data_IF_973687610755
#
_entry.id   IF_973687610755
#
_cell.length_a   1.000
_cell.length_b   1.000
_cell.length_c   1.000
_cell.angle_alpha   90.00
_cell.angle_beta   90.00
_cell.angle_gamma   90.00
#
_symmetry.space_group_name_H-M   'P 1'
#
loop_
_entity.id
_entity.type
_entity.pdbx_description
1 polymer ?
#
# COMPACT_ATOMS: atom_id res chain seq x y z
N UNK A 1 2.47 17.10 19.62
CA UNK A 1 3.68 17.98 18.15
C UNK A 1 4.48 16.95 17.76
N UNK A 2 4.38 16.64 16.64
CA UNK A 2 5.44 15.78 16.12
C UNK A 2 6.76 16.79 15.98
N UNK A 3 7.78 16.47 15.75
CA UNK A 3 9.44 16.83 15.27
C UNK A 3 8.85 17.30 13.91
N UNK A 4 9.73 18.84 13.79
CA UNK A 4 10.06 19.33 12.55
C UNK A 4 10.70 18.23 11.09
N UNK A 5 9.99 18.51 10.23
CA UNK A 5 10.56 17.66 9.14
C UNK A 5 12.72 18.07 8.64
N UNK A 6 13.40 17.71 8.68
CA UNK A 6 14.66 17.92 8.95
C UNK A 6 14.91 17.87 7.23
N UNK A 7 14.32 16.41 6.65
CA UNK A 7 14.43 16.78 4.91
C UNK A 7 12.69 16.16 4.43
N UNK A 8 12.37 17.20 3.62
CA UNK A 8 11.39 17.14 3.02
C UNK A 8 10.96 16.98 1.77
N UNK A 9 12.29 16.59 1.11
CA UNK A 9 12.35 16.80 -0.36
C UNK A 9 11.51 15.45 -1.08
N UNK A 10 11.28 14.69 -0.72
CA UNK A 10 10.29 13.51 -0.89
C UNK A 10 8.79 14.19 -0.95
N UNK A 11 8.54 14.89 0.10
CA UNK A 11 6.93 15.29 -0.29
C UNK A 11 6.64 16.46 -0.96
N UNK A 12 8.40 17.45 -0.92
CA UNK A 12 7.96 18.15 -2.12
C UNK A 12 8.06 17.99 -4.02
N UNK A 13 8.98 16.80 -3.76
CA UNK A 13 9.04 15.84 -5.09
C UNK A 13 7.44 15.53 -5.43
N UNK A 14 6.75 14.79 -4.33
CA UNK A 14 5.27 14.26 -4.84
C UNK A 14 4.32 15.34 -4.92
N UNK A 15 4.39 16.38 -4.50
CA UNK A 15 3.49 17.83 -4.82
C UNK A 15 3.98 18.57 -5.70
N UNK A 16 5.38 18.02 -6.54
CA UNK A 16 5.32 18.81 -7.78
C UNK A 16 6.46 19.87 -7.41
N UNK A 17 7.00 20.31 -6.24
CA UNK A 17 7.51 21.30 -6.00
C UNK A 17 9.18 20.98 -6.60
N UNK A 18 9.67 22.49 -6.79
CA UNK A 18 11.29 22.12 -7.13
C UNK A 18 12.25 21.65 -5.66
N UNK A 19 13.32 21.13 -5.92
CA UNK A 19 13.98 19.68 -5.24
C UNK A 19 15.41 20.19 -5.93
N UNK A 20 16.52 19.96 -5.10
CA UNK A 20 17.96 20.27 -5.32
C UNK A 20 18.36 18.49 -5.97
N UNK A 21 17.94 17.48 -6.16
CA UNK A 21 17.93 16.29 -6.42
C UNK A 21 16.52 15.26 -5.87
N UNK A 22 16.72 14.48 -7.38
CA UNK A 22 15.47 13.10 -6.73
C UNK A 22 15.77 12.44 -5.87
N UNK A 23 14.70 12.86 -4.74
CA UNK A 23 14.84 11.89 -3.62
C UNK A 23 14.52 10.23 -4.33
N UNK A 24 15.02 9.61 -3.27
CA UNK A 24 14.88 7.67 -3.13
C UNK A 24 14.35 7.13 -2.09
N UNK A 25 13.50 6.24 -2.16
CA UNK A 25 13.19 5.50 -1.46
C UNK A 25 13.07 4.27 -2.05
N UNK A 26 13.21 2.97 -1.58
CA UNK A 26 12.50 1.74 -2.23
C UNK A 26 11.65 0.84 -1.92
N UNK A 27 11.05 0.08 -2.27
CA UNK A 27 9.22 -0.39 -1.73
C UNK A 27 10.44 -2.00 -1.29
N UNK A 28 9.86 -1.89 0.16
CA UNK A 28 9.95 -3.43 0.64
C UNK A 28 11.66 -3.08 1.00
N UNK A 29 12.10 -1.86 1.49
CA UNK A 29 13.48 -1.27 1.82
C UNK A 29 13.60 -2.15 3.17
N UNK A 30 12.86 -2.55 4.24
CA UNK A 30 13.25 -3.27 4.83
C UNK A 30 12.56 -4.87 4.67
N UNK A 31 13.37 -5.44 4.62
CA UNK A 31 13.58 -6.77 4.24
C UNK A 31 14.74 -8.18 4.34
N UNK A 32 14.27 -9.14 4.13
CA UNK A 32 15.24 -10.17 3.86
C UNK A 32 17.11 -10.74 3.80
N UNK A 33 17.03 -8.99 2.87
CA UNK A 33 18.76 -8.86 1.90
C UNK A 33 19.36 -7.95 3.14
N UNK A 34 18.81 -7.48 4.37
CA UNK A 34 19.26 -6.95 5.57
C UNK A 34 19.91 -8.30 6.48
N UNK A 35 20.63 -8.25 6.88
CA UNK A 35 21.22 -9.34 8.15
C UNK A 35 20.17 -9.39 9.57
N UNK A 36 20.17 -7.39 9.52
CA UNK A 36 19.46 -6.66 10.77
C UNK A 36 18.39 -7.65 10.55
N UNK A 37 17.78 -7.26 9.96
CA UNK A 37 15.96 -7.44 9.53
C UNK A 37 15.99 -9.25 9.87
N UNK A 38 17.29 -9.66 9.58
CA UNK A 38 16.59 -11.41 9.85
C UNK A 38 17.19 -11.77 10.90
N UNK A 39 17.67 -10.60 11.57
CA UNK A 39 17.91 -11.19 13.20
C UNK A 39 16.44 -10.65 14.13
N UNK A 40 16.07 -9.56 13.50
CA UNK A 40 14.90 -9.16 14.48
C UNK A 40 13.69 -9.98 13.97
N UNK A 41 13.68 -10.32 12.82
CA UNK A 41 12.23 -11.74 12.48
C UNK A 41 12.69 -12.85 13.38
N UNK A 42 13.81 -13.25 13.74
CA UNK A 42 14.38 -14.50 14.02
C UNK A 42 13.41 -13.95 15.74
N UNK A 43 13.89 -13.05 16.07
CA UNK A 43 13.76 -12.85 17.64
C UNK A 43 11.86 -12.94 18.06
N UNK A 44 11.19 -12.33 16.60
CA UNK A 44 9.72 -12.05 16.51
C UNK A 44 9.03 -13.31 16.38
N UNK A 45 9.81 -14.37 15.91
CA UNK A 45 9.22 -15.76 15.62
C UNK A 45 8.33 -16.28 14.20
N UNK A 46 7.64 -14.99 14.04
CA UNK A 46 6.86 -15.04 12.63
C UNK A 46 6.80 -13.80 12.09
N UNK A 47 5.88 -13.68 10.68
CA UNK A 47 5.81 -12.44 10.16
C UNK A 47 4.76 -11.28 11.42
N UNK A 48 3.47 -12.45 11.45
CA UNK A 48 2.95 -11.63 12.50
C UNK A 48 3.24 -11.07 13.93
N UNK A 49 4.34 -11.95 14.13
CA UNK A 49 4.94 -11.15 15.78
C UNK A 49 5.68 -10.60 15.01
N UNK A 50 6.12 -10.07 14.04
CA UNK A 50 6.90 -9.05 13.99
C UNK A 50 6.35 -7.78 13.34
N UNK A 51 4.80 -8.16 12.77
CA UNK A 51 4.14 -6.74 12.27
C UNK A 51 3.11 -6.01 13.33
N UNK A 52 2.79 -7.39 13.79
CA UNK A 52 1.55 -6.94 15.17
C UNK A 52 2.73 -6.17 15.90
N UNK A 53 3.76 -6.24 16.62
CA UNK A 53 4.80 -5.95 17.28
C UNK A 53 5.34 -4.02 17.11
N UNK A 54 4.78 -3.19 17.94
CA UNK A 54 5.27 -1.76 17.85
C UNK A 54 6.57 -1.97 17.57
N UNK A 55 7.10 -2.52 18.63
CA UNK A 55 8.97 -2.36 18.75
C UNK A 55 9.28 -2.65 17.38
N UNK A 56 8.97 -4.18 17.26
CA UNK A 56 9.83 -4.79 16.40
C UNK A 56 9.12 -4.49 14.76
N UNK A 57 8.21 -3.57 14.75
CA UNK A 57 7.75 -2.98 13.50
C UNK A 57 8.60 -1.41 13.16
N UNK A 58 9.14 -0.64 14.26
CA UNK A 58 9.94 0.41 14.17
C UNK A 58 11.29 -0.16 13.86
N UNK A 59 11.69 -1.12 14.44
CA UNK A 59 13.15 -1.01 14.79
C UNK A 59 13.31 -1.51 13.05
N UNK A 60 12.34 -3.12 12.57
CA UNK A 60 12.65 -2.93 10.71
C UNK A 60 12.51 -1.84 9.70
N UNK A 61 11.31 -0.91 10.34
CA UNK A 61 11.65 0.57 9.44
C UNK A 61 12.96 1.36 9.16
N UNK A 62 13.09 1.73 10.82
CA UNK A 62 14.68 2.61 10.87
C UNK A 62 15.83 1.71 9.85
N UNK A 63 15.81 0.45 9.92
CA UNK A 63 16.92 -0.52 9.78
C UNK A 63 17.90 0.04 8.45
N UNK A 64 16.58 0.30 7.30
CA UNK A 64 17.30 0.24 6.17
C UNK A 64 18.05 1.84 5.93
N UNK A 65 17.12 3.14 7.01
CA UNK A 65 17.48 4.17 7.03
C UNK A 65 19.14 4.26 7.94
N UNK A 66 19.42 3.13 8.41
CA UNK A 66 20.81 3.62 8.97
C UNK A 66 21.71 2.84 8.01
N UNK A 67 21.45 2.39 7.19
CA UNK A 67 22.14 1.29 5.94
C UNK A 67 22.48 2.81 4.69
N UNK A 68 21.45 3.12 4.09
CA UNK A 68 21.06 3.94 3.18
C UNK A 68 20.69 4.87 3.54
N UNK A 69 21.30 6.22 2.74
CA UNK A 69 20.34 7.64 2.33
C UNK A 69 19.12 7.81 1.50
N UNK A 70 18.42 6.88 2.48
CA UNK A 70 16.73 7.08 1.60
C UNK A 70 16.00 8.45 2.11
N UNK A 71 15.28 9.17 1.51
CA UNK A 71 14.52 10.24 1.48
C UNK A 71 13.22 9.66 1.65
N UNK A 72 12.78 8.56 2.08
CA UNK A 72 11.68 8.40 2.78
C UNK A 72 11.28 6.98 3.86
N UNK A 73 11.11 6.88 5.17
CA UNK A 73 10.55 5.72 5.17
C UNK A 73 9.44 5.26 5.25
N UNK A 74 8.64 3.54 5.06
CA UNK A 74 7.78 3.14 4.81
C UNK A 74 7.83 2.28 5.58
N UNK A 75 6.16 2.41 6.21
CA UNK A 75 5.67 1.26 7.37
C UNK A 75 5.42 0.28 6.73
N UNK A 76 6.40 -0.80 8.19
CA UNK A 76 6.52 -2.04 7.94
C UNK A 76 5.12 -2.98 8.40
N UNK A 77 4.47 -3.08 7.68
CA UNK A 77 3.14 -3.47 7.47
C UNK A 77 2.83 -4.93 6.73
N UNK A 78 1.71 -5.40 6.69
CA UNK A 78 1.25 -6.26 5.70
C UNK A 78 -0.51 -5.58 5.25
N UNK A 79 -0.52 -5.75 3.46
CA UNK A 79 -1.49 -5.29 2.74
C UNK A 79 -3.04 -6.17 3.29
N UNK A 80 -2.76 -6.96 3.99
CA UNK A 80 -3.74 -8.20 4.19
C UNK A 80 -4.46 -8.16 5.54
N UNK A 81 -3.43 -6.80 6.59
CA UNK A 81 -4.29 -6.51 7.87
C UNK A 81 -5.73 -6.16 7.65
N UNK A 82 -5.97 -5.30 6.97
CA UNK A 82 -7.53 -4.80 6.72
C UNK A 82 -8.58 -6.42 6.72
N UNK A 83 -8.91 -6.91 5.11
CA UNK A 83 -8.92 -8.16 5.27
C UNK A 83 -8.94 -9.28 6.75
N UNK A 84 -8.02 -9.41 7.32
CA UNK A 84 -7.93 -9.56 8.53
C UNK A 84 -8.94 -9.13 9.83
N UNK A 85 -8.54 -8.37 9.57
CA UNK A 85 -9.26 -7.43 10.53
C UNK A 85 -10.81 -8.11 10.66
N UNK A 86 -11.03 -7.77 8.96
CA UNK A 86 -12.52 -8.19 8.83
C UNK A 86 -13.45 -9.82 9.46
N UNK A 87 -11.86 -10.15 9.65
CA UNK A 87 -12.40 -11.61 10.38
C UNK A 87 -11.87 -12.96 9.42
N UNK A 88 -11.14 -12.52 8.38
CA UNK A 88 -10.99 -13.83 7.19
C UNK A 88 -9.53 -14.81 8.09
N UNK A 89 -8.96 -14.07 8.87
CA UNK A 89 -8.14 -15.54 9.58
C UNK A 89 -6.90 -15.46 8.81
N UNK A 90 -6.25 -13.94 8.68
CA UNK A 90 -4.78 -14.24 8.12
C UNK A 90 -3.72 -15.43 8.95
N UNK A 91 -3.11 -15.80 8.23
CA UNK A 91 -1.89 -16.72 8.35
C UNK A 91 -0.81 -16.74 7.33
N UNK A 92 0.84 -16.64 7.58
CA UNK A 92 2.05 -17.23 7.35
C UNK A 92 1.82 -18.57 6.97
N UNK A 93 2.43 -19.47 6.11
CA UNK A 93 3.00 -20.44 6.47
C UNK A 93 4.96 -20.38 5.30
N UNK A 94 5.72 -21.32 6.45
CA UNK A 94 6.65 -21.14 6.07
C UNK A 94 7.12 -21.93 3.88
N UNK A 95 7.10 -20.59 3.41
CA UNK A 95 7.89 -20.88 1.79
C UNK A 95 5.86 -21.02 0.71
N UNK A 96 5.10 -20.51 1.20
CA UNK A 96 3.44 -20.89 0.98
C UNK A 96 2.65 -19.72 0.90
N UNK A 97 3.60 -18.40 1.77
CA UNK A 97 3.02 -16.55 1.86
C UNK A 97 1.61 -17.07 2.23
N UNK A 98 0.81 -15.51 2.10
CA UNK A 98 -0.15 -15.21 2.94
C UNK A 98 -1.59 -16.04 2.50
N UNK A 99 -2.25 -16.81 3.85
CA UNK A 99 -3.58 -17.69 3.45
C UNK A 99 -4.38 -17.41 4.31
N UNK A 100 -5.80 -17.24 4.26
CA UNK A 100 -6.73 -16.97 4.50
C UNK A 100 -7.51 -17.86 5.17
N UNK A 101 -8.17 -18.41 6.37
CA UNK A 101 -8.92 -19.12 6.78
C UNK A 101 -10.07 -19.13 6.36
N UNK A 102 -11.07 -17.94 6.20
CA UNK A 102 -12.55 -17.85 5.15
C UNK A 102 -12.05 -17.25 4.27
N UNK A 103 -12.90 -17.64 3.09
CA UNK A 103 -12.84 -17.13 1.70
C UNK A 103 -14.01 -16.61 1.80
N UNK A 104 -14.19 -15.40 0.48
CA UNK A 104 -15.49 -14.88 0.20
C UNK A 104 -15.55 -14.97 -1.59
N UNK A 105 -16.53 -16.31 -1.55
CA UNK A 105 -16.96 -16.57 -2.74
C UNK A 105 -18.63 -16.48 -3.42
N UNK A 106 -19.60 -16.79 -2.22
CA UNK A 106 -20.86 -16.73 -2.16
C UNK A 106 -21.60 -15.53 -1.27
N UNK A 107 -22.89 -15.36 -1.56
CA UNK A 107 -23.45 -14.30 -1.04
C UNK A 107 -23.81 -14.11 0.27
N UNK A 108 -23.34 -15.41 1.09
CA UNK A 108 -23.44 -15.24 2.77
C UNK A 108 -21.75 -14.56 2.80
N UNK A 109 -21.20 -15.16 2.06
CA UNK A 109 -19.62 -15.03 2.79
C UNK A 109 -19.82 -13.16 2.56
N UNK A 110 -20.14 -12.73 1.39
CA UNK A 110 -20.31 -11.01 0.95
C UNK A 110 -21.29 -10.56 1.90
N UNK A 111 -22.24 -11.08 2.23
CA UNK A 111 -23.50 -10.37 3.22
C UNK A 111 -22.83 -10.49 4.90
N UNK A 112 -21.92 -10.82 5.11
CA UNK A 112 -21.37 -11.29 6.40
C UNK A 112 -20.22 -9.94 6.49
N UNK A 113 -19.53 -9.33 5.34
CA UNK A 113 -18.60 -8.11 5.45
C UNK A 113 -19.13 -7.33 5.49
N UNK A 114 -17.83 -6.15 6.83
CA UNK A 114 -18.44 -5.50 6.80
C UNK A 114 -16.91 -4.55 7.22
N UNK A 115 -17.28 -2.89 7.28
CA UNK A 115 -15.43 -2.29 7.45
C UNK A 115 -15.74 -2.62 8.90
N UNK A 116 -14.14 -3.23 9.27
CA UNK A 116 -13.27 -3.52 10.45
C UNK A 116 -13.40 -2.28 11.32
N UNK A 117 -13.19 -2.87 12.84
CA UNK A 117 -13.06 -1.78 13.84
C UNK A 117 -11.62 -1.51 13.58
N UNK A 118 -11.78 -0.43 13.73
CA UNK A 118 -10.24 -0.07 13.27
C UNK A 118 -9.32 -0.13 14.75
N UNK A 119 -9.92 -0.19 15.55
CA UNK A 119 -8.95 -0.80 17.03
C UNK A 119 -8.74 -1.77 16.87
N UNK A 120 -9.32 -3.05 15.89
CA UNK A 120 -8.20 -4.23 15.91
C UNK A 120 -6.97 -4.15 15.01
N UNK A 121 -6.73 -2.72 14.54
CA UNK A 121 -5.91 -2.58 13.75
C UNK A 121 -4.73 -1.46 14.62
N UNK A 122 -5.23 -0.89 16.15
CA UNK A 122 -4.59 -0.56 16.84
C UNK A 122 -2.86 -0.39 16.58
N UNK A 123 -2.27 -1.91 16.62
CA UNK A 123 -0.70 -2.14 16.59
C UNK A 123 -0.61 -1.29 15.45
N UNK A 124 -1.28 -1.18 13.93
CA UNK A 124 -0.81 -0.43 12.95
C UNK A 124 -0.17 0.87 13.56
N UNK A 125 -1.37 1.82 13.84
CA UNK A 125 -0.84 3.42 14.11
C UNK A 125 -0.35 3.21 15.42
N UNK A 126 0.03 2.58 16.23
CA UNK A 126 0.90 2.39 17.53
C UNK A 126 2.45 2.39 16.57
N UNK A 127 2.60 1.30 15.87
CA UNK A 127 3.86 1.66 14.98
C UNK A 127 3.91 2.85 14.10
N UNK A 128 3.01 2.99 13.31
CA UNK A 128 3.17 4.89 12.76
C UNK A 128 3.46 6.12 13.30
N UNK A 129 3.08 5.57 14.93
CA UNK A 129 3.46 7.04 15.74
C UNK A 129 4.71 6.49 16.46
N UNK A 130 4.73 5.30 16.58
CA UNK A 130 6.07 5.17 17.48
C UNK A 130 7.09 5.42 15.94
N UNK A 131 7.19 4.86 15.17
CA UNK A 131 8.01 5.22 13.71
C UNK A 131 8.22 6.75 13.60
N UNK A 132 7.41 7.72 13.34
CA UNK A 132 7.23 8.90 13.63
C UNK A 132 8.30 9.83 14.67
N UNK A 133 7.92 8.68 15.76
CA UNK A 133 8.86 9.46 16.62
C UNK A 133 10.13 9.25 16.45
N UNK A 134 10.49 7.96 16.16
CA UNK A 134 11.63 7.60 16.28
C UNK A 134 12.57 8.29 15.12
N UNK A 135 12.13 8.51 13.84
CA UNK A 135 12.35 9.19 13.05
C UNK A 135 12.91 10.54 13.10
N UNK A 136 12.38 11.49 13.96
CA UNK A 136 12.88 12.34 14.56
C UNK A 136 12.85 13.48 13.60
N UNK A 137 11.74 13.56 12.83
CA UNK A 137 11.94 14.40 11.69
C UNK A 137 13.01 14.22 10.35
N UNK A 138 13.82 13.14 10.49
CA UNK A 138 15.23 12.79 9.53
C UNK A 138 14.57 12.71 8.29
N UNK A 139 13.35 11.67 7.97
CA UNK A 139 12.53 11.55 6.81
C UNK A 139 11.07 11.75 6.69
N UNK A 140 10.20 11.72 5.82
CA UNK A 140 8.91 11.68 6.12
C UNK A 140 8.61 10.05 6.25
N UNK A 141 7.19 9.53 6.78
CA UNK A 141 6.78 8.10 6.65
C UNK A 141 5.79 8.62 6.28
N UNK A 142 5.72 7.16 4.95
CA UNK A 142 5.05 6.48 3.71
C UNK A 142 3.87 6.01 4.51
N UNK A 143 2.62 6.17 4.90
CA UNK A 143 1.35 4.81 5.41
C UNK A 143 1.07 4.08 3.90
N UNK A 144 0.36 3.06 4.45
CA UNK A 144 -0.09 2.20 2.77
C UNK A 144 -1.01 1.43 3.32
N UNK A 145 -1.83 0.42 1.80
CA UNK A 145 -2.58 -0.44 2.11
C UNK A 145 -2.50 -1.13 0.61
N UNK A 146 -3.56 -1.91 0.70
CA UNK A 146 -3.99 -2.33 -0.58
C UNK A 146 -4.78 -2.05 -1.62
N UNK A 147 -4.98 -2.09 -2.65
CA UNK A 147 -6.42 -1.10 -3.16
C UNK A 147 -7.54 -2.21 -3.22
N UNK A 148 -8.78 -1.50 -2.91
CA UNK A 148 -10.04 -2.65 -3.30
C UNK A 148 -9.77 -3.78 -3.61
N UNK A 149 -9.62 -3.60 -5.02
CA UNK A 149 -9.09 -4.50 -6.05
C UNK A 149 -8.17 -5.90 -5.44
N UNK A 150 -6.93 -5.60 -5.20
CA UNK A 150 -5.77 -6.01 -4.91
C UNK A 150 -6.47 -7.08 -3.26
N UNK A 151 -6.88 -6.12 -2.68
CA UNK A 151 -7.54 -7.12 -1.58
C UNK A 151 -9.21 -8.66 -1.69
N UNK A 152 -9.79 -7.85 -2.72
CA UNK A 152 -10.47 -8.58 -3.16
C UNK A 152 -9.98 -9.79 -4.06
N UNK A 153 -8.60 -9.69 -4.53
CA UNK A 153 -8.22 -10.87 -5.34
C UNK A 153 -7.76 -11.85 -3.93
N UNK A 154 -7.27 -11.43 -2.48
CA UNK A 154 -6.65 -12.63 -1.85
C UNK A 154 -8.07 -13.00 -0.94
N UNK A 155 -9.09 -12.62 -0.76
CA UNK A 155 -10.24 -12.49 -0.23
C UNK A 155 -10.35 -13.77 -1.02
N UNK A 156 -11.24 -13.70 -2.38
CA UNK A 156 -11.87 -14.07 -2.84
C UNK A 156 -10.99 -15.59 -3.05
N UNK A 157 -9.80 -15.27 -4.02
CA UNK A 157 -8.44 -16.58 -4.09
C UNK A 157 -8.11 -17.28 -2.49
N UNK A 158 -8.04 -16.66 -1.32
CA UNK A 158 -8.00 -17.62 -0.21
C UNK A 158 -6.38 -17.66 0.11
N UNK A 159 -5.39 -17.16 -0.82
CA UNK A 159 -4.12 -17.12 -1.30
C UNK A 159 -3.67 -16.46 -2.80
N UNK A 160 -2.02 -16.03 -2.31
CA UNK A 160 -1.35 -15.87 -3.59
C UNK A 160 -2.19 -17.00 -5.16
N UNK A 161 -2.76 -16.24 -6.25
CA UNK A 161 -2.91 -16.94 -7.48
C UNK A 161 -2.05 -16.35 -8.47
N UNK A 162 -1.89 -17.27 -9.78
CA UNK A 162 -0.94 -17.15 -10.72
C UNK A 162 -2.05 -16.35 -11.89
N UNK A 163 -2.82 -17.10 -11.99
CA UNK A 163 -4.16 -17.06 -12.86
C UNK A 163 -5.56 -15.79 -12.67
N UNK A 164 -5.80 -16.20 -11.44
CA UNK A 164 -6.26 -15.18 -10.46
C UNK A 164 -8.07 -16.19 -10.98
N UNK A 165 -8.24 -17.27 -10.90
CA UNK A 165 -9.05 -17.29 -11.94
C UNK A 165 -10.74 -17.37 -11.12
N UNK A 166 -10.69 -17.15 -9.42
CA UNK A 166 -11.69 -17.63 -8.92
C UNK A 166 -12.41 -16.14 -8.64
N UNK A 167 -11.56 -15.37 -8.22
CA UNK A 167 -11.87 -13.86 -8.28
C UNK A 167 -12.27 -13.47 -10.14
N UNK A 168 -12.07 -13.41 -11.03
CA UNK A 168 -12.27 -13.48 -12.02
C UNK A 168 -13.72 -14.26 -12.22
N UNK A 169 -14.01 -15.37 -12.21
CA UNK A 169 -14.80 -15.43 -12.38
C UNK A 169 -16.45 -15.30 -11.63
N UNK A 170 -15.73 -14.78 -10.09
CA UNK A 170 -16.98 -14.20 -9.37
C UNK A 170 -17.28 -12.74 -9.93
N UNK A 171 -16.20 -11.95 -10.18
CA UNK A 171 -16.54 -10.44 -11.27
C UNK A 171 -17.48 -10.59 -12.75
N UNK A 172 -17.19 -11.97 -13.37
CA UNK A 172 -18.00 -12.24 -14.30
C UNK A 172 -19.31 -12.63 -14.07
N UNK A 173 -19.52 -13.71 -13.63
CA UNK A 173 -20.78 -14.24 -12.84
C UNK A 173 -21.80 -13.63 -11.86
N UNK A 174 -21.15 -12.44 -11.20
CA UNK A 174 -21.88 -12.03 -9.76
C UNK A 174 -21.07 -10.54 -9.92
N UNK A 175 -21.18 -10.27 -10.81
CA UNK A 175 -20.72 -8.43 -11.19
C UNK A 175 -21.40 -8.12 -9.55
N UNK A 176 -22.57 -8.38 -8.75
CA UNK A 176 -23.35 -7.82 -7.76
C UNK A 176 -22.82 -7.81 -6.50
N UNK A 177 -22.13 -8.94 -6.61
CA UNK A 177 -21.00 -9.16 -5.52
C UNK A 177 -19.97 -8.35 -5.21
N UNK A 178 -19.26 -8.85 -6.41
CA UNK A 178 -17.82 -8.38 -6.66
C UNK A 178 -17.75 -6.69 -6.26
N UNK A 179 -18.61 -6.07 -6.84
CA UNK A 179 -18.97 -4.47 -6.54
C UNK A 179 -19.18 -4.16 -5.11
N UNK A 180 -19.74 -5.11 -4.21
CA UNK A 180 -20.08 -5.36 -2.96
C UNK A 180 -18.90 -4.84 -2.30
N UNK A 181 -18.08 -6.27 -2.47
CA UNK A 181 -16.90 -6.59 -1.73
C UNK A 181 -15.74 -4.87 -2.11
N UNK A 182 -15.65 -4.90 -3.12
CA UNK A 182 -15.16 -3.70 -4.00
C UNK A 182 -15.51 -2.58 -2.80
N UNK A 183 -16.47 -1.93 -2.47
CA UNK A 183 -17.56 -0.66 -1.97
C UNK A 183 -16.81 -1.06 -0.76
N UNK A 184 -17.01 -2.22 0.04
CA UNK A 184 -16.60 -2.22 1.67
C UNK A 184 -15.22 -2.50 1.76
N UNK A 185 -14.06 -3.01 1.07
CA UNK A 185 -13.10 -2.55 0.67
C UNK A 185 -12.74 -0.79 0.53
N UNK A 186 -12.95 -0.56 0.20
CA UNK A 186 -12.84 1.23 -0.57
C UNK A 186 -12.87 1.90 1.22
N UNK A 187 -14.12 1.66 1.60
CA UNK A 187 -14.69 2.47 2.25
C UNK A 187 -13.64 1.62 4.25
N UNK A 188 -13.12 0.87 3.75
CA UNK A 188 -12.16 0.09 4.89
C UNK A 188 -10.89 0.57 4.69
N UNK A 189 -10.10 0.76 3.43
CA UNK A 189 -9.21 1.15 3.30
C UNK A 189 -8.96 2.71 3.41
N UNK A 190 -10.73 3.45 3.25
CA UNK A 190 -10.22 5.22 3.73
C UNK A 190 -9.75 4.78 5.02
N UNK A 191 -11.23 4.03 5.37
CA UNK A 191 -10.52 4.08 7.10
C UNK A 191 -9.41 4.03 7.62
N UNK A 192 -8.69 3.45 7.08
CA UNK A 192 -7.53 2.56 7.64
C UNK A 192 -6.23 3.54 7.40
N UNK A 193 -6.38 4.09 6.13
CA UNK A 193 -5.23 4.82 5.59
C UNK A 193 -5.77 6.40 6.24
N UNK A 194 -6.79 7.01 6.63
CA UNK A 194 -7.06 8.05 7.27
C UNK A 194 -6.54 8.01 9.04
N UNK A 195 -6.92 7.00 9.54
CA UNK A 195 -6.15 6.30 10.95
C UNK A 195 -4.65 6.21 10.54
N UNK A 196 -3.99 6.04 9.77
CA UNK A 196 -2.80 6.14 9.66
C UNK A 196 -2.09 7.83 9.47
N UNK A 197 -2.96 8.57 8.72
CA UNK A 197 -2.70 9.93 8.67
C UNK A 197 -3.00 10.87 9.70
N UNK A 198 -3.83 10.24 10.98
CA UNK A 198 -4.34 11.01 11.99
C UNK A 198 -3.09 10.03 13.22
N UNK A 199 -2.40 9.02 13.04
CA UNK A 199 -1.11 8.28 13.68
C UNK A 199 0.23 8.96 13.25
N UNK A 200 -0.12 10.01 12.37
CA UNK A 200 1.41 10.61 11.78
C UNK A 200 1.98 10.26 10.55
N UNK A 201 1.35 9.09 9.69
CA UNK A 201 1.62 9.39 8.74
C UNK A 201 1.95 10.49 7.33
N UNK A 202 2.80 11.05 6.53
CA UNK A 202 3.17 12.10 6.07
C UNK A 202 2.75 12.04 4.77
N UNK A 203 2.71 10.89 3.84
CA UNK A 203 2.07 10.56 2.75
C UNK A 203 1.60 9.16 2.64
N UNK A 204 0.60 8.68 1.82
CA UNK A 204 -0.21 7.83 2.08
C UNK A 204 -0.03 6.92 0.53
N UNK A 205 0.39 5.58 0.26
CA UNK A 205 0.35 4.65 -0.72
C UNK A 205 -0.95 3.47 -1.05
N UNK A 206 -1.28 3.67 -2.14
CA UNK A 206 -1.90 2.60 -2.45
C UNK A 206 -1.47 1.43 -3.46
N UNK A 207 -1.58 0.22 -3.13
CA UNK A 207 -0.77 -0.67 -3.82
C UNK A 207 -1.81 -1.88 -4.61
N UNK A 208 -2.11 -0.81 -5.92
CA UNK A 208 -2.78 -2.37 -6.65
C UNK A 208 -2.03 -3.26 -7.61
N UNK A 209 -1.49 -3.86 -7.03
CA UNK A 209 -0.64 -5.26 -6.99
C UNK A 209 -1.16 -5.90 -8.51
N UNK A 210 -2.54 -6.22 -8.42
CA UNK A 210 -3.09 -6.62 -9.42
C UNK A 210 -4.10 -6.55 -10.73
N UNK A 211 -3.90 -5.11 -10.16
CA UNK A 211 -4.54 -4.15 -11.27
C UNK A 211 -4.49 -4.65 -13.24
N UNK A 212 -3.13 -4.74 -13.12
CA UNK A 212 -2.69 -5.25 -14.46
C UNK A 212 -2.94 -7.14 -15.12
N UNK A 213 -3.63 -7.38 -13.80
CA UNK A 213 -4.43 -8.87 -14.35
C UNK A 213 -5.64 -8.57 -15.06
N UNK A 214 -6.35 -7.47 -15.23
CA UNK A 214 -7.92 -7.16 -15.35
C UNK A 214 -7.68 -6.49 -17.46
N UNK A 215 -8.41 -6.61 -18.05
CA UNK A 215 -8.68 -6.33 -18.92
C UNK A 215 -9.31 -5.06 -19.22
N UNK A 216 -9.33 -4.04 -20.28
CA UNK A 216 -9.30 -2.50 -19.87
C UNK A 216 -10.39 -2.06 -19.33
N UNK A 217 -11.86 -2.85 -20.17
CA UNK A 217 -13.14 -2.32 -18.85
C UNK A 217 -13.30 -3.13 -17.69
N UNK A 218 -12.63 -4.02 -16.96
CA UNK A 218 -12.72 -4.65 -16.14
C UNK A 218 -12.18 -3.75 -14.85
N UNK A 219 -10.39 -2.97 -15.54
CA UNK A 219 -10.11 -2.47 -14.86
C UNK A 219 -10.01 -1.20 -14.70
N UNK A 220 -11.07 -0.37 -15.60
CA UNK A 220 -12.45 1.07 -15.01
C UNK A 220 -13.06 0.09 -13.74
N UNK A 221 -13.64 -0.69 -14.06
CA UNK A 221 -15.18 -1.00 -13.32
C UNK A 221 -14.80 -1.26 -11.85
N UNK A 222 -13.81 -2.12 -12.17
CA UNK A 222 -13.65 -3.01 -10.51
C UNK A 222 -12.03 -2.60 -9.38
N UNK A 223 -11.31 -1.89 -10.96
CA UNK A 223 -9.75 -1.81 -9.99
C UNK A 223 -10.31 0.08 -10.26
N UNK A 224 -9.83 0.98 -10.79
CA UNK A 224 -10.05 2.15 -10.47
C UNK A 224 -10.93 2.69 -9.92
N UNK A 225 -12.57 2.31 -10.50
CA UNK A 225 -13.17 3.50 -9.93
C UNK A 225 -13.23 3.19 -8.35
N UNK A 226 -12.82 2.19 -7.41
CA UNK A 226 -13.09 1.96 -6.14
C UNK A 226 -11.44 2.41 -5.50
N UNK A 227 -10.61 2.23 -6.94
CA UNK A 227 -8.91 3.46 -5.97
C UNK A 227 -9.64 5.17 -5.91
N UNK A 228 -10.24 5.61 -6.96
CA UNK A 228 -10.64 6.94 -7.01
C UNK A 228 -11.66 7.14 -5.58
N UNK A 229 -12.52 6.15 -5.72
CA UNK A 229 -13.24 6.18 -4.18
C UNK A 229 -12.74 6.21 -2.68
N UNK A 230 -11.42 5.76 -3.05
CA UNK A 230 -10.52 5.82 -1.63
C UNK A 230 -10.08 7.25 -1.38
N UNK A 231 -9.34 7.39 -2.81
CA UNK A 231 -8.60 9.25 -2.66
C UNK A 231 -9.53 9.74 -2.59
N UNK A 232 -10.87 9.98 -2.62
CA UNK A 232 -11.99 11.52 -2.75
C UNK A 232 -12.22 11.27 -1.09
N UNK A 233 -12.09 9.75 -0.45
CA UNK A 233 -11.97 9.49 0.61
C UNK A 233 -11.04 10.13 1.81
N UNK A 234 -9.85 10.31 1.34
CA UNK A 234 -9.01 10.48 2.07
C UNK A 234 -8.85 11.93 2.59
N UNK A 235 -8.64 12.29 3.60
CA UNK A 235 -7.52 12.87 4.46
C UNK A 235 -6.56 14.09 3.77
N UNK A 236 -6.48 15.20 2.77
CA UNK A 236 -5.47 15.23 2.28
C UNK A 236 -4.59 16.25 2.60
N UNK A 237 -4.76 17.09 4.18
CA UNK A 237 -4.36 18.03 4.70
C UNK A 237 -4.35 17.27 6.49
N UNK A 238 -3.36 17.59 7.21
CA UNK A 238 -3.45 17.28 8.94
C UNK A 238 -2.17 18.49 8.71
N UNK A 239 -2.50 19.16 10.09
CA UNK A 239 -1.68 20.13 11.21
C UNK A 239 -1.46 21.20 9.71
N UNK A 240 -1.60 21.49 8.98
CA UNK A 240 -1.77 22.79 8.04
C UNK A 240 -0.61 22.09 6.78
N UNK A 241 -0.10 20.83 6.90
CA UNK A 241 0.49 20.16 5.83
C UNK A 241 -0.40 19.02 5.18
N UNK A 242 -0.25 19.41 3.91
CA UNK A 242 -0.73 18.61 2.42
C UNK A 242 0.17 17.34 2.44
N UNK A 243 -1.31 16.07 2.84
CA UNK A 243 -0.42 14.54 2.75
C UNK A 243 -0.84 13.72 1.54
N UNK A 244 0.37 13.78 0.49
CA UNK A 244 0.64 13.29 -0.62
C UNK A 244 0.08 12.05 -0.69
N UNK A 245 -1.11 11.61 -1.60
CA UNK A 245 -1.21 10.29 -2.01
C UNK A 245 -1.20 9.52 -3.11
N UNK A 246 -0.82 8.62 -3.60
CA UNK A 246 0.37 7.73 -4.53
C UNK A 246 -0.38 6.61 -4.50
N UNK A 247 -0.78 6.42 -6.00
CA UNK A 247 -1.42 5.15 -6.44
C UNK A 247 -0.15 4.35 -7.22
N UNK A 248 -0.35 3.28 -7.18
CA UNK A 248 0.80 2.15 -7.44
C UNK A 248 0.27 1.23 -8.47
N UNK A 249 0.16 1.06 -9.47
CA UNK A 249 -0.50 -0.39 -10.19
C UNK A 249 0.57 -0.81 -11.28
N UNK A 250 0.74 -2.30 -10.59
CA UNK A 250 1.69 -3.25 -11.43
C UNK A 250 1.12 -3.57 -12.97
N UNK A 251 1.24 -3.23 -13.96
CA UNK A 251 0.72 -3.51 -15.20
C UNK A 251 0.13 -2.28 -15.89
N UNK A 252 0.41 -1.04 -14.64
CA UNK A 252 -0.59 -0.13 -15.00
C UNK A 252 -0.20 1.28 -16.42
N UNK A 253 1.08 0.53 -16.97
CA UNK A 253 1.44 1.46 -17.92
C UNK A 253 0.34 1.64 -19.15
N UNK A 254 -0.43 0.73 -19.20
CA UNK A 254 -1.44 1.62 -20.40
C UNK A 254 -2.46 2.80 -20.07
N UNK A 255 -2.78 2.77 -18.61
CA UNK A 255 -3.73 3.57 -18.08
C UNK A 255 -3.70 4.86 -17.20
N UNK A 256 -2.34 5.27 -17.40
CA UNK A 256 -1.52 6.47 -16.99
C UNK A 256 -2.52 7.79 -16.69
N UNK A 257 -3.07 7.69 -17.83
CA UNK A 257 -4.21 9.15 -18.15
C UNK A 257 -5.17 8.91 -17.13
N UNK A 258 -6.25 7.48 -17.32
CA UNK A 258 -7.19 7.38 -16.54
C UNK A 258 -6.63 7.00 -14.94
N UNK A 259 -5.40 6.50 -14.47
CA UNK A 259 -5.06 6.96 -13.07
C UNK A 259 -4.57 7.91 -12.81
N UNK A 260 -4.10 8.90 -13.51
CA UNK A 260 -3.70 10.30 -12.96
C UNK A 260 -5.00 11.02 -13.11
N UNK A 261 -6.38 10.58 -13.53
CA UNK A 261 -7.83 11.56 -13.53
C UNK A 261 -8.24 11.10 -12.16
N UNK A 262 -7.95 10.15 -11.52
CA UNK A 262 -8.44 9.53 -10.12
C UNK A 262 -8.11 10.55 -9.02
N UNK A 263 -7.00 11.63 -9.22
CA UNK A 263 -6.96 12.39 -8.45
C UNK A 263 -5.70 12.38 -7.69
N UNK A 264 -4.68 11.23 -7.99
CA UNK A 264 -3.72 11.70 -7.05
C UNK A 264 -2.65 12.57 -6.93
N UNK A 265 -1.62 12.82 -6.21
CA UNK A 265 -0.70 13.37 -6.49
C UNK A 265 0.86 12.85 -7.11
N UNK A 266 0.68 11.20 -6.99
CA UNK A 266 2.14 10.49 -7.22
C UNK A 266 0.79 9.59 -7.89
N UNK A 267 1.71 8.89 -9.26
CA UNK A 267 1.75 7.62 -10.03
C UNK A 267 2.84 6.86 -9.61
N UNK A 268 2.80 5.97 -9.35
CA UNK A 268 4.14 4.54 -9.18
C UNK A 268 3.75 4.08 -10.52
N UNK A 269 4.87 3.75 -10.96
CA UNK A 269 5.11 3.26 -12.10
C UNK A 269 5.85 1.76 -11.47
N UNK A 270 5.36 0.73 -12.18
CA UNK A 270 6.76 -0.67 -12.05
C UNK A 270 7.62 -0.56 -13.39
N UNK A 271 8.40 -1.56 -13.70
CA UNK A 271 9.46 -1.67 -14.37
C UNK A 271 8.83 -1.94 -15.96
N UNK A 272 8.28 -2.06 -16.14
CA UNK A 272 7.82 -2.50 -17.95
C UNK A 272 7.44 -1.18 -18.56
N UNK A 273 7.23 -0.10 -17.84
CA UNK A 273 6.82 1.30 -18.24
C UNK A 273 8.35 2.29 -18.35
N UNK A 274 8.32 2.83 -19.61
CA UNK A 274 9.24 3.57 -19.99
C UNK A 274 8.80 4.96 -19.24
N UNK A 275 9.17 5.37 -18.27
CA UNK A 275 9.82 6.48 -17.44
C UNK A 275 9.22 7.72 -17.94
N UNK A 276 10.65 7.79 -19.40
CA UNK A 276 10.67 9.50 -20.57
C UNK A 276 9.14 9.34 -20.78
N UNK A 277 8.55 7.84 -21.53
CA UNK A 277 6.82 8.00 -22.26
C UNK A 277 5.83 8.34 -21.22
N UNK A 278 6.11 7.62 -19.52
CA UNK A 278 4.74 8.22 -18.98
C UNK A 278 5.01 9.54 -18.61
N UNK A 279 6.02 10.43 -18.23
CA UNK A 279 6.30 12.14 -18.49
C UNK A 279 5.66 12.30 -19.08
N UNK A 280 6.11 11.59 -20.45
CA UNK A 280 5.52 13.05 -22.01
C UNK A 280 3.85 12.69 -21.56
N UNK A 281 3.40 11.68 -21.25
CA UNK A 281 1.79 11.58 -21.01
C UNK A 281 1.02 12.24 -19.71
N UNK A 282 1.74 11.93 -18.81
CA UNK A 282 0.89 12.56 -16.97
C UNK A 282 1.73 13.85 -16.38
N UNK A 283 3.09 13.93 -16.99
CA UNK A 283 3.70 14.22 -15.98
C UNK A 283 3.87 16.16 -15.84
N UNK A 284 2.70 16.57 -16.69
CA UNK A 284 2.47 17.80 -16.41
C UNK A 284 1.19 17.92 -15.42
N UNK A 285 0.49 16.56 -14.97
CA UNK A 285 -0.76 16.52 -13.66
C UNK A 285 -0.39 16.06 -13.07
N UNK A 286 0.33 14.79 -12.65
CA UNK A 286 0.72 14.65 -11.50
C UNK A 286 2.14 14.19 -11.57
N UNK A 287 2.92 13.85 -10.14
CA UNK A 287 4.35 13.54 -9.91
C UNK A 287 4.34 11.61 -10.38
N UNK A 288 5.79 11.54 -10.92
CA UNK A 288 5.98 9.75 -11.19
C UNK A 288 6.92 9.51 -9.89
N UNK A 289 6.98 8.27 -9.53
CA UNK A 289 7.83 7.81 -9.44
C UNK A 289 7.97 6.14 -9.61
N UNK A 290 9.24 5.82 -8.91
CA UNK A 290 9.82 4.11 -9.74
C UNK A 290 11.37 4.20 -10.53
N UNK A 291 11.78 3.16 -11.43
CA UNK A 291 10.64 2.22 -11.30
C UNK A 291 11.56 1.11 -11.71
N UNK A 292 12.08 0.51 -10.59
CA UNK A 292 13.40 -0.47 -10.78
C UNK A 292 12.97 -1.73 -11.04
N UNK A 293 13.19 -2.76 -11.77
CA UNK A 293 12.83 -4.18 -11.39
C UNK A 293 13.22 -4.47 -10.38
N UNK A 294 12.01 -4.64 -9.45
CA UNK A 294 12.06 -5.60 -7.71
C UNK A 294 12.96 -6.88 -7.62
N UNK A 295 13.00 -7.89 -8.80
CA UNK A 295 13.51 -8.82 -8.67
C UNK A 295 15.11 -9.09 -9.28
N UNK A 296 15.55 -7.84 -9.43
CA UNK A 296 16.83 -7.58 -9.82
C UNK A 296 17.40 -6.92 -8.26
N UNK A 297 16.54 -6.07 -7.27
CA UNK A 297 17.10 -5.94 -5.98
C UNK A 297 17.08 -7.25 -5.12
N UNK A 298 16.38 -8.40 -5.45
CA UNK A 298 15.85 -9.72 -4.26
C UNK A 298 17.76 -10.28 -4.54
N UNK A 299 18.15 -10.21 -5.66
CA UNK A 299 19.09 -11.21 -6.30
C UNK A 299 20.39 -10.34 -6.16
N UNK A 300 20.81 -9.35 -5.57
CA UNK A 300 21.90 -8.78 -5.32
C UNK A 300 22.33 -8.62 -3.66
#
# INVERSE_FOLDING_TARGET
MWPPLKNDTFLRACLRQPTDYTPIWLMRQAGRYLPEYKATRARAGSFMGLATSTDYATEVTLQPLERFPLDAAILFSDILTVPDAMGLGLSFAEGEGPRFAKIVRDEAAVAALAVPDMNKLRYVFDAVSSIRKALDGRVPLIGFSGSPWTLACYMVEGAGSDDYRQVKTLMYARPDLMHRILAINADAVTAYLNAQIDAGAQAVMVFDSWGGVLADAAFRSFSLAYTQRVLAGLQREKDGQKIPAIVFTKGGGQWLEAIADTGPDVVGLDWTTDLGAARRRVGDRVALQGNLDQIGRAHV
#
